data_IF_487361346929
#
_entry.id   IF_487361346929
#
_cell.length_a   1.000
_cell.length_b   1.000
_cell.length_c   1.000
_cell.angle_alpha   90.00
_cell.angle_beta   90.00
_cell.angle_gamma   90.00
#
_symmetry.space_group_name_H-M   'P 1'
#
loop_
_entity.id
_entity.type
_entity.pdbx_description
1 polymer ?
#
# COMPACT_ATOMS: atom_id res chain seq x y z
N UNK A 1 60.74 -20.50 -15.80
CA UNK A 1 61.38 -20.32 -15.86
C UNK A 1 61.80 -19.74 -14.17
N UNK A 2 62.54 -20.57 -13.17
CA UNK A 2 62.77 -20.44 -12.26
C UNK A 2 64.28 -19.47 -11.86
N UNK A 3 63.86 -18.99 -10.53
CA UNK A 3 65.18 -18.32 -9.83
C UNK A 3 65.10 -17.32 -9.15
N UNK A 4 64.65 -17.20 -7.72
CA UNK A 4 65.59 -18.08 -6.41
C UNK A 4 66.08 -16.49 -5.80
N UNK A 5 65.85 -16.07 -4.43
CA UNK A 5 66.37 -16.52 -3.11
C UNK A 5 67.90 -15.56 -3.26
N UNK A 6 68.42 -14.95 -2.33
CA UNK A 6 69.06 -14.35 -0.75
C UNK A 6 69.72 -13.48 -0.66
N UNK A 7 69.30 -12.84 0.61
CA UNK A 7 69.99 -12.35 1.75
C UNK A 7 71.63 -11.86 1.43
N UNK A 8 72.04 -10.74 2.79
CA UNK A 8 73.19 -10.69 3.15
C UNK A 8 72.78 -9.87 4.03
N UNK A 9 72.98 -9.69 5.29
CA UNK A 9 73.94 -9.50 6.78
C UNK A 9 74.51 -8.27 6.85
N UNK A 10 73.54 -7.50 7.71
CA UNK A 10 74.29 -6.82 9.03
C UNK A 10 75.54 -5.74 8.84
N UNK A 11 75.28 -4.49 9.45
CA UNK A 11 76.58 -3.72 10.76
C UNK A 11 76.15 -3.07 11.79
N UNK A 12 75.96 -3.28 12.55
CA UNK A 12 75.91 -2.71 13.92
C UNK A 12 77.19 -1.29 14.38
N UNK A 13 76.06 -0.23 14.85
CA UNK A 13 77.03 1.08 15.31
C UNK A 13 76.14 1.42 16.16
N UNK A 14 76.52 1.45 17.33
CA UNK A 14 76.33 1.85 18.96
C UNK A 14 76.53 3.41 18.52
N UNK A 15 75.53 4.27 19.14
CA UNK A 15 76.03 5.46 20.16
C UNK A 15 74.86 5.91 20.28
N UNK A 16 75.08 7.26 21.55
CA UNK A 16 74.18 7.13 22.59
C UNK A 16 73.10 7.61 22.86
N UNK A 17 72.58 7.06 24.19
CA UNK A 17 71.29 7.79 24.98
C UNK A 17 71.30 9.31 25.51
N UNK A 18 70.60 9.77 24.73
CA UNK A 18 69.87 11.19 25.49
C UNK A 18 68.92 11.21 25.82
N UNK A 19 68.41 10.93 26.87
CA UNK A 19 66.96 10.77 27.59
C UNK A 19 66.40 12.69 27.23
N UNK A 20 65.78 12.26 26.33
CA UNK A 20 64.58 13.58 26.82
C UNK A 20 63.27 13.17 27.25
N UNK A 21 63.25 13.69 28.40
CA UNK A 21 61.63 14.01 28.64
C UNK A 21 60.65 14.16 28.30
N UNK A 22 59.66 13.76 27.52
CA UNK A 22 58.74 13.91 26.98
C UNK A 22 57.48 14.04 27.68
N UNK A 23 57.21 15.13 27.79
CA UNK A 23 56.07 15.22 28.39
C UNK A 23 54.88 15.12 27.61
N UNK A 24 53.54 13.81 28.27
CA UNK A 24 52.44 13.93 27.49
C UNK A 24 51.58 14.99 27.15
N UNK A 25 51.63 16.16 26.25
CA UNK A 25 49.80 16.83 26.30
C UNK A 25 49.05 15.87 25.78
N UNK A 26 48.08 15.63 27.09
CA UNK A 26 46.85 15.02 27.14
C UNK A 26 45.91 15.84 26.39
N UNK A 27 45.92 16.23 24.57
CA UNK A 27 44.83 16.67 24.33
C UNK A 27 43.67 15.33 24.43
N UNK A 28 42.58 15.89 25.17
CA UNK A 28 41.57 15.21 25.32
C UNK A 28 40.70 14.88 23.84
N UNK A 29 40.59 14.64 22.92
CA UNK A 29 39.94 13.93 22.37
C UNK A 29 38.60 14.15 22.82
N UNK A 30 37.81 15.24 22.62
CA UNK A 30 36.26 15.16 22.62
C UNK A 30 35.48 14.66 21.21
N UNK A 31 35.53 12.69 22.10
CA UNK A 31 34.71 12.41 21.14
C UNK A 31 33.37 12.95 20.44
N UNK A 32 33.35 13.25 19.02
CA UNK A 32 31.68 14.04 18.61
C UNK A 32 30.80 13.38 19.06
N UNK A 33 30.11 14.53 19.37
CA UNK A 33 28.92 14.52 20.27
C UNK A 33 28.08 13.35 18.91
N UNK A 34 27.83 12.49 19.31
CA UNK A 34 27.12 11.36 18.76
C UNK A 34 25.67 12.04 17.99
N UNK A 35 25.50 12.48 16.82
CA UNK A 35 24.29 13.49 16.17
C UNK A 35 23.34 12.39 17.14
N UNK A 36 22.14 12.41 18.04
CA UNK A 36 21.11 11.43 17.95
C UNK A 36 20.54 11.44 16.54
N UNK A 37 20.80 11.07 15.40
CA UNK A 37 19.98 10.38 14.57
C UNK A 37 18.18 11.14 15.29
N UNK A 38 17.42 12.29 14.55
CA UNK A 38 16.32 12.62 15.31
C UNK A 38 15.62 11.43 14.38
N UNK A 39 14.80 10.77 15.75
CA UNK A 39 13.77 9.77 15.67
C UNK A 39 12.43 10.14 14.83
N UNK A 40 12.35 9.04 13.62
CA UNK A 40 11.55 9.26 12.70
C UNK A 40 10.10 9.69 13.73
N UNK A 41 9.18 10.21 13.33
CA UNK A 41 8.25 10.27 13.87
C UNK A 41 7.03 9.09 13.70
N UNK A 42 5.93 8.78 14.76
CA UNK A 42 5.16 7.83 14.66
C UNK A 42 4.64 8.08 13.28
N UNK A 43 4.26 6.83 12.32
CA UNK A 43 3.66 7.42 10.88
C UNK A 43 1.72 6.87 10.64
N UNK A 44 1.23 7.57 10.68
CA UNK A 44 -0.01 6.74 10.46
C UNK A 44 -0.56 7.01 8.59
N UNK A 45 -0.96 5.91 8.02
CA UNK A 45 -0.77 5.73 6.73
C UNK A 45 -2.36 5.58 6.65
N UNK A 46 -2.94 6.61 5.22
CA UNK A 46 -4.21 6.67 5.04
C UNK A 46 -4.79 6.27 3.80
N UNK A 47 -5.88 5.20 3.20
CA UNK A 47 -6.05 4.75 1.78
C UNK A 47 -6.71 5.58 1.39
N UNK A 48 -7.45 4.95 -0.12
CA UNK A 48 -7.95 5.82 -0.75
C UNK A 48 -9.47 5.69 -0.71
N UNK A 49 -10.43 6.51 -2.18
CA UNK A 49 -11.74 5.61 -1.82
C UNK A 49 -11.89 4.48 -2.04
N UNK A 50 -12.64 3.31 -1.62
CA UNK A 50 -13.12 2.01 -1.71
C UNK A 50 -11.76 1.02 -1.10
N UNK A 51 -10.86 1.51 -0.57
CA UNK A 51 -9.78 0.82 -0.37
C UNK A 51 -9.61 0.12 0.92
N UNK A 52 -8.58 -0.27 1.75
CA UNK A 52 -8.12 -0.58 2.71
C UNK A 52 -6.59 -0.26 3.05
N UNK A 53 -6.09 -0.43 4.87
CA UNK A 53 -5.23 -0.33 5.15
C UNK A 53 -3.93 -1.52 4.25
N UNK A 54 -4.42 -2.64 4.22
CA UNK A 54 -3.65 -2.91 2.67
C UNK A 54 -2.97 -3.01 1.76
N UNK A 55 -3.13 -1.31 1.09
CA UNK A 55 -2.43 -1.21 0.30
C UNK A 55 -1.21 -0.57 0.69
N UNK A 56 -0.82 -0.36 2.12
CA UNK A 56 0.44 0.01 2.80
C UNK A 56 1.09 -1.36 2.70
N UNK A 57 0.79 -2.55 2.69
CA UNK A 57 1.52 -3.46 3.07
C UNK A 57 3.16 -3.17 2.51
N UNK A 58 3.66 -2.54 1.34
CA UNK A 58 5.18 -2.97 0.93
C UNK A 58 5.57 -1.80 1.32
N UNK A 59 4.84 -1.03 1.34
CA UNK A 59 5.37 0.41 2.59
C UNK A 59 5.72 0.40 3.94
N UNK A 60 5.03 -0.74 4.61
CA UNK A 60 4.80 -0.99 6.22
C UNK A 60 6.42 -1.53 6.24
N UNK A 61 6.48 -2.77 4.78
CA UNK A 61 8.07 -3.83 5.42
C UNK A 61 8.77 -3.10 4.64
N UNK A 62 8.79 -1.61 3.82
CA UNK A 62 10.35 -1.11 3.65
C UNK A 62 10.28 0.32 5.24
N UNK A 63 9.49 0.57 5.32
CA UNK A 63 9.73 1.23 6.83
C UNK A 63 10.62 0.35 7.64
N UNK A 64 9.96 -0.56 7.91
CA UNK A 64 10.17 -1.92 9.07
C UNK A 64 11.90 -1.91 8.54
N UNK A 65 12.39 -2.35 7.26
CA UNK A 65 13.65 -2.82 6.76
C UNK A 65 14.34 -1.71 6.91
N UNK A 66 13.98 -0.31 7.15
CA UNK A 66 14.56 1.20 7.72
C UNK A 66 14.92 1.48 8.83
N UNK A 67 14.49 0.68 10.16
CA UNK A 67 14.31 0.62 11.11
C UNK A 67 13.58 1.32 11.46
N UNK A 68 11.91 1.65 11.01
CA UNK A 68 10.79 2.06 11.60
C UNK A 68 10.27 1.28 12.59
N UNK A 69 9.88 1.68 13.89
CA UNK A 69 9.16 0.24 14.28
C UNK A 69 7.90 -0.33 14.07
N UNK A 70 7.46 -1.49 13.96
CA UNK A 70 6.12 -1.63 13.74
C UNK A 70 4.96 -1.28 14.36
N UNK A 71 5.13 -0.80 15.94
CA UNK A 71 4.53 -0.43 16.86
C UNK A 71 4.53 1.34 16.88
N UNK A 72 5.19 1.86 15.79
CA UNK A 72 5.28 3.13 15.47
C UNK A 72 4.26 3.78 14.38
N UNK A 73 3.47 2.97 13.77
CA UNK A 73 2.98 2.91 12.40
C UNK A 73 1.86 2.30 12.57
N UNK A 74 1.21 3.00 11.43
CA UNK A 74 -0.50 2.76 12.05
C UNK A 74 -1.15 2.69 10.31
N UNK A 75 -1.59 1.59 10.07
CA UNK A 75 -2.69 1.95 8.44
C UNK A 75 -3.92 1.67 9.06
N UNK A 76 -4.85 2.67 8.57
CA UNK A 76 -6.00 2.80 8.83
C UNK A 76 -6.93 2.54 8.21
N UNK A 77 -8.18 1.74 8.85
CA UNK A 77 -9.25 1.02 8.04
C UNK A 77 -10.52 2.34 7.97
N UNK A 78 -10.66 2.73 6.96
CA UNK A 78 -12.31 3.81 6.91
C UNK A 78 -12.93 2.73 7.33
N UNK A 79 -14.40 3.09 8.20
CA UNK A 79 -15.54 2.09 8.07
C UNK A 79 -16.19 2.06 6.62
N UNK A 80 -16.60 2.70 6.33
CA UNK A 80 -17.18 2.73 5.16
C UNK A 80 -16.49 3.70 3.84
N UNK A 81 -15.27 3.14 3.32
CA UNK A 81 -14.03 3.95 2.21
C UNK A 81 -14.60 4.49 0.97
N UNK A 82 -16.00 4.69 0.98
CA UNK A 82 -16.43 4.83 -0.40
C UNK A 82 -16.85 6.08 0.04
N UNK A 83 -16.85 6.71 -0.85
CA UNK A 83 -17.46 8.79 -0.91
C UNK A 83 -18.86 8.50 -1.25
N UNK A 84 -19.33 9.31 -0.68
CA UNK A 84 -20.74 9.53 -0.94
C UNK A 84 -20.62 10.32 -2.35
N UNK A 85 -21.88 10.25 -3.00
CA UNK A 85 -22.09 11.01 -4.04
C UNK A 85 -22.28 12.79 -4.49
N UNK A 86 -22.94 12.91 -2.67
CA UNK A 86 -22.89 14.30 -2.13
C UNK A 86 -22.21 14.18 -0.73
N UNK A 87 -21.70 15.08 -0.28
CA UNK A 87 -21.28 14.77 1.28
C UNK A 87 -22.37 15.07 2.30
N UNK A 88 -22.92 16.34 1.83
CA UNK A 88 -24.07 16.67 2.57
C UNK A 88 -25.41 15.72 2.85
N UNK A 89 -25.59 14.70 1.65
CA UNK A 89 -26.17 13.26 1.76
C UNK A 89 -26.11 12.08 2.53
N UNK A 90 -26.56 11.57 3.25
CA UNK A 90 -26.55 10.78 4.04
C UNK A 90 -26.66 9.15 2.98
N UNK A 91 -25.69 8.67 2.77
CA UNK A 91 -25.75 7.50 1.76
C UNK A 91 -25.66 6.02 2.29
N UNK A 92 -25.93 4.85 2.50
CA UNK A 92 -25.98 3.40 3.19
C UNK A 92 -23.97 3.09 2.63
N UNK A 93 -23.39 2.93 3.65
CA UNK A 93 -21.99 1.72 3.35
C UNK A 93 -21.39 3.07 2.61
N UNK A 94 -21.12 4.00 2.99
CA UNK A 94 -21.04 4.89 2.39
C UNK A 94 -20.48 6.57 3.13
N UNK A 95 -19.05 7.32 2.99
CA UNK A 95 -18.57 8.60 4.14
C UNK A 95 -18.51 9.69 3.60
N UNK A 96 -18.73 10.62 3.98
CA UNK A 96 -18.76 12.08 3.86
C UNK A 96 -16.56 12.12 4.14
N UNK A 97 -16.03 12.96 3.81
CA UNK A 97 -14.84 13.30 4.14
C UNK A 97 -15.20 13.92 5.65
N UNK A 98 -15.58 14.50 6.37
CA UNK A 98 -16.05 14.92 7.88
C UNK A 98 -16.26 13.38 8.42
N UNK A 99 -16.63 12.44 7.95
CA UNK A 99 -16.64 11.12 8.98
C UNK A 99 -15.21 10.81 8.87
N UNK A 100 -14.85 10.41 7.93
CA UNK A 100 -13.47 10.18 7.48
C UNK A 100 -12.25 10.69 8.62
N UNK A 101 -12.55 12.17 8.52
CA UNK A 101 -11.90 13.28 9.33
C UNK A 101 -12.04 12.62 10.97
N UNK A 102 -12.98 12.45 11.34
CA UNK A 102 -13.73 11.54 12.52
C UNK A 102 -12.60 10.65 12.77
N UNK A 103 -12.84 9.66 12.26
CA UNK A 103 -11.83 8.24 12.33
C UNK A 103 -10.97 8.22 12.37
N UNK A 104 -10.04 9.70 11.46
CA UNK A 104 -8.33 10.04 11.19
C UNK A 104 -8.01 10.69 12.56
N UNK A 105 -8.77 11.02 12.96
CA UNK A 105 -8.71 12.25 14.07
C UNK A 105 -8.29 11.34 15.53
N UNK A 106 -9.66 10.39 15.69
CA UNK A 106 -9.07 9.09 17.08
C UNK A 106 -7.86 8.25 16.72
N UNK A 107 -7.73 8.00 15.45
CA UNK A 107 -6.81 7.65 14.61
C UNK A 107 -5.22 7.85 15.53
N UNK A 108 -5.09 9.35 14.91
CA UNK A 108 -4.02 10.15 15.56
C UNK A 108 -3.99 10.12 16.98
N UNK A 109 -5.01 10.40 17.61
CA UNK A 109 -4.74 10.60 18.83
C UNK A 109 -4.58 9.46 19.70
N UNK A 110 -4.94 7.75 19.17
CA UNK A 110 -4.26 6.80 19.79
C UNK A 110 -2.51 6.73 19.16
N UNK A 111 -2.67 6.68 18.00
CA UNK A 111 -1.35 6.62 17.27
C UNK A 111 -0.26 7.26 18.78
N UNK A 112 -0.60 8.64 19.23
CA UNK A 112 0.46 9.10 20.22
C UNK A 112 -0.05 9.06 21.02
N UNK A 113 -1.05 8.37 21.63
CA UNK A 113 -0.77 7.90 23.07
C UNK A 113 -0.25 6.68 22.95
N UNK A 114 -0.20 5.67 22.35
CA UNK A 114 0.69 4.47 22.51
C UNK A 114 2.29 4.82 22.39
N UNK A 115 2.23 5.87 21.21
CA UNK A 115 3.97 5.85 21.02
C UNK A 115 4.48 6.93 22.07
N UNK A 116 3.39 7.81 22.85
CA UNK A 116 4.14 9.43 23.77
C UNK A 116 4.57 10.07 23.12
N UNK A 117 4.75 9.97 21.56
CA UNK A 117 4.89 11.36 20.89
C UNK A 117 3.98 12.69 21.11
N UNK A 118 4.57 13.61 20.52
CA UNK A 118 3.68 14.60 20.43
C UNK A 118 3.20 15.26 19.14
N UNK A 119 3.93 14.92 18.43
CA UNK A 119 3.38 14.93 16.80
C UNK A 119 3.49 13.23 15.94
N UNK A 120 2.71 13.75 14.96
CA UNK A 120 2.47 11.76 14.39
C UNK A 120 3.01 12.65 12.39
N UNK A 121 3.04 11.63 12.12
CA UNK A 121 3.21 12.32 10.28
C UNK A 121 2.31 11.23 9.52
N UNK A 122 1.46 12.10 8.88
CA UNK A 122 -0.13 11.42 7.80
C UNK A 122 0.94 10.97 6.52
N UNK A 123 0.82 10.44 5.95
CA UNK A 123 0.69 9.51 4.38
C UNK A 123 -0.90 9.36 3.67
N UNK A 124 -1.13 9.63 2.63
CA UNK A 124 -2.34 9.43 2.19
C UNK A 124 -2.43 9.03 1.05
N UNK A 125 -3.05 8.32 0.43
CA UNK A 125 -3.29 7.92 -1.02
C UNK A 125 -4.78 8.60 -1.50
N UNK A 126 -4.63 9.10 -2.49
CA UNK A 126 -6.40 9.18 -3.55
C UNK A 126 -7.15 10.26 -2.50
N UNK A 127 -8.01 10.12 -2.39
CA UNK A 127 -9.57 10.48 -1.36
C UNK A 127 -8.90 10.56 0.28
N UNK A 128 -7.76 9.77 0.54
CA UNK A 128 -7.23 9.89 1.54
C UNK A 128 -6.38 10.80 2.19
N UNK A 129 -6.15 12.07 1.23
CA UNK A 129 -5.55 13.15 1.05
C UNK A 129 -7.04 14.44 1.36
N UNK A 130 -7.91 14.04 1.50
CA UNK A 130 -8.62 14.62 1.62
C UNK A 130 -9.50 15.13 2.99
N UNK A 131 -9.51 14.01 3.95
CA UNK A 131 -9.38 13.76 5.38
C UNK A 131 -8.33 14.48 5.84
N UNK A 132 -7.44 14.37 5.35
CA UNK A 132 -5.63 14.68 6.25
C UNK A 132 -5.60 16.38 6.13
N UNK A 133 -5.75 17.05 5.29
CA UNK A 133 -6.36 18.05 4.53
C UNK A 133 -6.70 19.30 5.36
N UNK A 134 -8.02 18.35 5.54
CA UNK A 134 -9.73 18.86 6.35
C UNK A 134 -9.12 18.78 8.22
N UNK A 135 -8.68 17.45 8.51
CA UNK A 135 -8.22 17.97 9.69
C UNK A 135 -7.33 18.77 10.45
N UNK A 136 -6.01 18.96 9.77
CA UNK A 136 -5.27 19.73 9.44
C UNK A 136 -5.73 21.40 9.97
N UNK A 137 -6.55 21.53 8.57
CA UNK A 137 -7.24 22.96 8.31
C UNK A 137 -7.84 23.39 9.63
N UNK A 138 -8.86 22.45 10.09
CA UNK A 138 -9.59 22.45 10.91
C UNK A 138 -9.25 22.19 12.62
N UNK A 139 -8.10 22.84 12.83
CA UNK A 139 -7.24 22.78 14.39
C UNK A 139 -6.57 21.38 14.67
N UNK A 140 -6.21 20.40 13.86
CA UNK A 140 -5.62 19.30 13.75
C UNK A 140 -3.71 19.40 14.06
N UNK A 141 -3.45 20.84 13.36
CA UNK A 141 -2.35 21.24 12.82
C UNK A 141 -0.94 20.69 14.23
N UNK A 142 -1.26 21.20 15.55
CA UNK A 142 -0.76 21.15 16.12
C UNK A 142 -0.06 19.82 16.75
N UNK A 143 -0.70 18.59 16.03
CA UNK A 143 -0.64 17.23 16.48
C UNK A 143 -0.07 16.33 15.21
N UNK A 144 0.24 17.27 13.88
CA UNK A 144 0.55 16.93 12.54
C UNK A 144 2.45 17.48 12.49
N UNK A 145 3.36 16.65 12.24
CA UNK A 145 4.36 17.10 11.75
C UNK A 145 4.51 17.28 10.29
N UNK A 146 4.33 15.83 9.49
CA UNK A 146 4.61 15.83 8.23
C UNK A 146 2.77 15.83 7.53
N UNK A 147 2.55 15.91 6.34
CA UNK A 147 1.61 15.36 5.55
C UNK A 147 2.11 15.16 4.17
N UNK A 148 1.63 13.76 3.83
CA UNK A 148 2.66 13.34 2.60
C UNK A 148 1.34 12.92 1.65
N UNK A 149 1.04 13.46 0.56
CA UNK A 149 0.05 13.42 -0.31
C UNK A 149 0.24 12.72 -1.55
N UNK A 150 -0.34 11.66 -1.70
CA UNK A 150 -0.02 10.19 -2.95
C UNK A 150 -0.93 10.14 -3.73
N UNK A 151 -0.98 11.22 -5.06
CA UNK A 151 -1.76 10.70 -5.99
C UNK A 151 -3.35 11.20 -5.67
N UNK A 152 -3.18 12.58 -4.62
CA UNK A 152 -4.30 13.21 -3.51
C UNK A 152 -4.66 13.97 -5.11
N UNK A 153 -6.26 13.91 -5.26
CA UNK A 153 -7.17 14.94 -5.87
C UNK A 153 -6.79 16.38 -5.67
N UNK A 154 -6.06 17.18 -4.95
CA UNK A 154 -6.14 18.30 -4.34
C UNK A 154 -6.93 19.20 -4.83
N UNK A 155 -6.74 19.32 -6.31
CA UNK A 155 -7.80 20.66 -7.01
C UNK A 155 -8.92 19.91 -7.86
N UNK A 156 -9.20 18.20 -7.29
CA UNK A 156 -10.47 17.51 -8.06
C UNK A 156 -9.77 16.53 -8.92
N UNK A 157 -11.01 15.95 -9.16
CA UNK A 157 -10.87 14.63 -10.46
C UNK A 157 -11.84 15.28 -11.64
N UNK A 158 -12.69 16.44 -11.74
CA UNK A 158 -13.07 16.81 -12.12
C UNK A 158 -13.91 18.05 -11.51
N UNK A 159 -14.34 19.50 -12.69
CA UNK A 159 -14.38 20.96 -12.53
C UNK A 159 -15.46 20.94 -13.03
N UNK A 160 -17.09 20.26 -12.53
CA UNK A 160 -18.17 20.72 -13.50
C UNK A 160 -19.13 21.62 -12.86
N UNK A 161 -20.14 22.01 -13.30
CA UNK A 161 -21.41 22.90 -12.50
C UNK A 161 -21.86 22.27 -12.11
N UNK A 162 -22.07 20.93 -12.68
CA UNK A 162 -23.24 20.03 -11.99
C UNK A 162 -22.25 19.12 -10.65
N UNK A 163 -22.82 18.28 -9.56
CA UNK A 163 -22.25 17.52 -8.46
C UNK A 163 -21.60 18.14 -7.79
N UNK A 164 -21.76 19.68 -7.27
CA UNK A 164 -20.81 20.93 -6.38
C UNK A 164 -20.66 20.02 -4.55
N UNK A 165 -21.93 19.27 -4.26
CA UNK A 165 -21.16 18.29 -2.96
C UNK A 165 -21.15 17.46 -2.86
N UNK A 166 -20.38 16.96 -4.36
CA UNK A 166 -19.13 15.56 -4.63
C UNK A 166 -17.53 16.42 -4.19
N UNK A 167 -17.15 15.99 -3.19
CA UNK A 167 -15.60 15.48 -2.51
C UNK A 167 -14.82 15.88 -3.47
N UNK A 168 -15.16 15.11 -5.09
CA UNK A 168 -13.67 15.12 -5.68
C UNK A 168 -14.11 16.68 -6.74
N UNK A 169 -15.31 17.30 -6.74
CA UNK A 169 -15.26 18.51 -8.02
C UNK A 169 -14.58 19.38 -7.41
N UNK A 170 -13.63 20.00 -7.88
CA UNK A 170 -12.98 21.45 -7.92
C UNK A 170 -13.77 22.41 -7.73
N UNK A 171 -15.18 22.93 -8.23
CA UNK A 171 -15.83 23.74 -8.46
C UNK A 171 -16.71 23.63 -6.83
N UNK A 172 -16.60 22.15 -6.28
CA UNK A 172 -17.26 21.83 -4.96
C UNK A 172 -16.62 23.04 -3.93
N UNK A 173 -17.71 23.51 -2.96
CA UNK A 173 -17.02 24.34 -1.42
C UNK A 173 -16.09 23.44 -0.86
N UNK A 174 -16.58 22.43 -0.51
CA UNK A 174 -15.10 21.38 0.14
C UNK A 174 -13.69 21.73 -0.25
N UNK A 175 -13.42 21.32 -1.64
CA UNK A 175 -11.85 21.87 -2.12
C UNK A 175 -11.97 22.99 -2.12
N UNK A 176 -12.99 24.04 -2.92
CA UNK A 176 -12.10 25.39 -2.43
C UNK A 176 -11.91 25.55 -1.52
N UNK A 177 -13.18 25.24 -0.07
CA UNK A 177 -12.37 25.39 1.30
C UNK A 177 -10.96 25.32 1.66
N UNK A 178 -10.73 24.13 1.19
CA UNK A 178 -9.45 23.60 1.43
C UNK A 178 -7.76 24.47 0.57
N UNK A 179 -8.70 25.04 -0.67
CA UNK A 179 -7.75 25.69 -1.46
C UNK A 179 -7.79 27.16 -1.29
N UNK A 180 -8.15 27.41 -0.36
CA UNK A 180 -8.55 29.30 0.03
C UNK A 180 -7.20 29.97 0.76
N UNK A 181 -6.91 30.49 -0.18
CA UNK A 181 -5.60 31.57 0.64
C UNK A 181 -4.45 31.74 -0.28
N UNK A 182 -3.09 32.17 0.15
CA UNK A 182 -2.35 32.18 -0.59
C UNK A 182 -1.59 31.10 -0.78
N UNK A 183 -1.61 30.47 0.03
CA UNK A 183 -1.29 28.89 0.56
C UNK A 183 -2.00 28.18 0.78
N UNK A 184 -2.46 27.16 0.21
CA UNK A 184 -3.41 25.86 -0.01
C UNK A 184 -2.81 24.64 1.35
N UNK A 185 -1.68 25.19 2.10
CA UNK A 185 -1.08 24.04 3.45
C UNK A 185 -1.06 24.99 4.63
N UNK A 186 -1.58 24.99 5.59
CA UNK A 186 -1.65 24.84 6.85
C UNK A 186 -0.26 25.17 7.33
N UNK A 187 0.18 25.96 7.79
CA UNK A 187 1.88 26.54 8.72
C UNK A 187 1.37 25.51 9.84
N UNK A 188 3.44 25.20 9.99
CA UNK A 188 3.59 24.74 11.21
C UNK A 188 3.26 22.92 10.62
N UNK A 189 3.48 22.66 9.52
CA UNK A 189 2.93 21.31 9.15
C UNK A 189 3.91 21.37 7.57
N UNK A 190 4.44 20.16 7.72
CA UNK A 190 5.15 19.93 6.60
C UNK A 190 4.33 19.21 5.28
N UNK A 191 4.10 19.91 4.09
CA UNK A 191 4.06 19.15 3.22
C UNK A 191 4.67 18.68 2.06
N UNK A 192 4.46 17.23 1.21
CA UNK A 192 4.39 16.95 0.21
C UNK A 192 3.87 16.03 -0.53
N UNK A 193 3.81 16.26 -1.85
CA UNK A 193 2.75 15.72 -2.86
C UNK A 193 3.16 15.18 -3.60
N UNK A 194 3.28 14.11 -3.98
CA UNK A 194 3.52 12.78 -5.13
C UNK A 194 2.50 12.61 -5.68
N UNK A 195 2.86 12.95 -7.33
CA UNK A 195 1.49 13.29 -8.31
C UNK A 195 2.58 11.91 -9.12
N UNK A 196 1.35 11.26 -10.02
CA UNK A 196 2.28 10.69 -11.30
C UNK A 196 1.91 11.83 -13.09
N UNK A 197 2.39 11.38 -13.74
CA UNK A 197 2.32 11.84 -15.01
C UNK A 197 0.61 11.50 -15.64
N UNK A 198 0.58 11.18 -17.07
CA UNK A 198 -0.36 10.81 -17.76
C UNK A 198 -1.38 9.97 -17.85
N UNK A 199 -0.70 8.88 -16.80
CA UNK A 199 -1.18 7.13 -16.31
C UNK A 199 -2.19 6.87 -15.16
N UNK A 200 -1.84 8.38 -14.62
CA UNK A 200 -3.09 8.76 -13.42
C UNK A 200 -4.49 8.55 -14.20
N UNK A 201 -5.22 7.71 -14.04
CA UNK A 201 -6.41 8.11 -14.53
C UNK A 201 -7.41 8.75 -14.03
N UNK A 202 -7.23 9.15 -12.83
CA UNK A 202 -7.86 10.48 -12.00
C UNK A 202 -7.56 11.59 -13.07
N UNK A 203 -6.74 11.71 -13.68
CA UNK A 203 -5.89 13.34 -14.37
C UNK A 203 -5.94 12.90 -15.62
N UNK A 204 -7.04 12.35 -16.04
CA UNK A 204 -7.77 12.39 -17.64
C UNK A 204 -8.61 13.72 -17.70
N UNK A 205 -8.47 14.23 -18.82
CA UNK A 205 -9.15 15.45 -19.42
C UNK A 205 -10.34 15.02 -19.91
N UNK A 206 -10.58 13.28 -20.70
CA UNK A 206 -12.17 13.11 -21.33
C UNK A 206 -13.25 12.72 -20.80
N UNK A 207 -12.97 12.64 -19.06
CA UNK A 207 -13.86 12.46 -18.24
C UNK A 207 -13.85 10.92 -18.28
N UNK A 208 -13.74 10.15 -18.97
CA UNK A 208 -14.05 8.82 -19.06
C UNK A 208 -13.89 7.76 -17.94
N UNK A 209 -12.71 8.41 -17.13
CA UNK A 209 -12.69 7.27 -15.85
C UNK A 209 -13.56 7.98 -14.60
N UNK A 210 -14.01 8.91 -15.13
CA UNK A 210 -15.38 9.80 -14.08
C UNK A 210 -16.45 9.76 -14.21
N UNK A 211 -17.01 8.78 -15.05
CA UNK A 211 -18.03 8.05 -15.39
C UNK A 211 -19.18 8.85 -16.29
N UNK A 212 -18.34 10.08 -17.09
CA UNK A 212 -18.83 11.13 -18.12
C UNK A 212 -17.73 11.03 -19.50
N UNK A 213 -18.03 10.03 -20.31
CA UNK A 213 -16.91 9.69 -20.98
C UNK A 213 -17.09 11.36 -22.12
N UNK A 214 -15.82 11.54 -22.99
CA UNK A 214 -16.31 12.78 -23.78
C UNK A 214 -16.45 14.30 -23.34
N UNK A 215 -17.04 13.94 -22.01
CA UNK A 215 -16.99 15.59 -20.89
C UNK A 215 -15.22 15.71 -20.43
N UNK A 216 -15.19 17.05 -20.37
CA UNK A 216 -14.26 17.16 -20.20
C UNK A 216 -13.90 17.78 -18.85
N UNK A 217 -13.00 16.96 -18.15
CA UNK A 217 -12.94 17.20 -16.74
C UNK A 217 -11.79 18.69 -16.10
N UNK A 218 -11.42 19.59 -16.96
CA UNK A 218 -10.96 20.62 -16.61
C UNK A 218 -10.09 20.42 -15.43
N UNK A 219 -9.51 18.68 -15.72
CA UNK A 219 -8.22 18.21 -14.52
C UNK A 219 -7.34 17.30 -15.45
N UNK A 220 -5.94 17.76 -15.48
CA UNK A 220 -4.71 16.86 -16.29
C UNK A 220 -3.68 16.68 -15.50
N UNK A 221 -3.10 15.75 -15.32
CA UNK A 221 -1.56 15.45 -14.72
C UNK A 221 -1.13 17.09 -14.99
N UNK A 222 -0.62 17.40 -15.83
CA UNK A 222 0.16 19.01 -15.64
C UNK A 222 -0.36 20.16 -15.22
N UNK A 223 -1.86 19.57 -14.05
CA UNK A 223 -2.55 20.84 -13.35
C UNK A 223 -1.50 21.20 -12.52
N UNK A 224 -2.57 22.39 -11.60
CA UNK A 224 -1.58 23.14 -10.77
C UNK A 224 -1.08 22.55 -9.71
N UNK A 225 -0.06 22.83 -9.26
CA UNK A 225 0.75 22.18 -7.77
C UNK A 225 -0.10 22.63 -6.98
N UNK A 226 -0.05 21.55 -5.66
CA UNK A 226 -0.43 22.44 -3.96
C UNK A 226 0.45 23.75 -3.57
N UNK A 227 -0.10 24.80 -3.86
CA UNK A 227 0.79 26.05 -3.11
C UNK A 227 0.91 26.21 -1.22
N UNK A 228 2.39 26.33 -1.36
CA UNK A 228 3.07 25.94 -0.18
C UNK A 228 3.27 24.40 0.02
N UNK A 229 3.37 23.65 -0.47
CA UNK A 229 3.87 22.46 -0.74
C UNK A 229 5.16 21.83 -1.57
N UNK A 230 6.07 20.90 -1.27
CA UNK A 230 6.76 20.56 -2.18
C UNK A 230 6.13 19.48 -2.54
N UNK A 231 6.09 20.01 -4.49
CA UNK A 231 5.79 18.78 -5.07
C UNK A 231 6.62 18.04 -5.80
N UNK A 232 6.45 16.86 -6.17
CA UNK A 232 7.07 15.86 -6.83
C UNK A 232 6.16 15.43 -7.85
N UNK A 233 6.57 14.78 -9.49
CA UNK A 233 5.96 14.19 -10.31
C UNK A 233 6.86 12.79 -10.17
N UNK A 234 6.34 11.96 -9.98
CA UNK A 234 6.94 10.50 -10.33
C UNK A 234 6.30 9.50 -11.45
N UNK A 235 6.80 9.98 -12.78
CA UNK A 235 6.33 9.27 -14.08
C UNK A 235 5.84 7.95 -14.12
N UNK A 236 5.25 7.79 -14.84
CA UNK A 236 5.14 5.97 -15.51
C UNK A 236 4.75 5.15 -14.14
N UNK A 237 4.00 5.85 -13.02
CA UNK A 237 3.08 5.51 -12.28
C UNK A 237 1.83 5.41 -12.19
N UNK A 238 0.85 4.31 -11.76
CA UNK A 238 -0.32 4.40 -12.07
C UNK A 238 -0.50 4.87 -10.61
N UNK A 239 -1.81 5.12 -10.31
CA UNK A 239 -2.59 6.37 -9.70
C UNK A 239 -2.51 5.38 -7.83
N UNK A 240 -2.36 4.24 -7.77
CA UNK A 240 -2.11 3.98 -6.72
C UNK A 240 -0.98 3.72 -6.13
N UNK A 241 0.03 3.49 -7.01
CA UNK A 241 2.00 3.13 -7.11
C UNK A 241 2.25 4.19 -6.81
N UNK A 242 1.92 5.49 -6.63
CA UNK A 242 2.13 6.79 -6.17
C UNK A 242 2.30 6.41 -4.48
N UNK A 243 1.30 5.71 -3.76
CA UNK A 243 1.78 5.49 -2.65
C UNK A 243 2.82 4.28 -2.19
N UNK A 244 2.93 3.16 -2.61
CA UNK A 244 3.81 2.15 -2.66
C UNK A 244 4.65 1.75 -2.85
N UNK A 245 4.73 2.37 -4.42
CA UNK A 245 5.86 2.10 -5.79
C UNK A 245 7.39 2.13 -4.78
N UNK A 246 8.61 1.57 -5.10
CA UNK A 246 9.67 2.19 -4.31
C UNK A 246 10.06 3.28 -4.63
N UNK A 247 10.08 3.93 -5.34
CA UNK A 247 9.98 5.46 -5.73
C UNK A 247 9.00 6.63 -5.29
N UNK A 248 8.13 5.80 -5.04
CA UNK A 248 7.60 6.99 -4.03
C UNK A 248 7.45 6.42 -2.44
N UNK A 249 7.91 5.44 -1.87
CA UNK A 249 8.58 4.74 -0.91
C UNK A 249 9.83 5.69 -0.05
N UNK A 250 10.98 5.94 -1.65
CA UNK A 250 12.25 6.91 -1.24
C UNK A 250 11.42 8.06 -0.63
N UNK A 251 10.85 9.08 -1.35
CA UNK A 251 10.45 10.18 -1.64
C UNK A 251 9.58 10.06 -0.33
N UNK A 252 9.05 9.30 0.38
CA UNK A 252 8.38 9.70 1.42
C UNK A 252 8.92 9.01 2.99
N UNK A 253 9.74 8.75 2.85
CA UNK A 253 10.88 8.41 3.36
C UNK A 253 11.91 9.55 4.27
N UNK A 254 12.88 9.90 3.13
CA UNK A 254 13.26 10.95 2.86
C UNK A 254 12.68 12.31 2.98
N UNK A 255 11.10 12.23 2.96
CA UNK A 255 10.67 13.71 3.77
C UNK A 255 10.47 13.36 5.21
N UNK A 256 9.57 12.69 5.61
CA UNK A 256 9.96 12.47 6.87
C UNK A 256 10.70 12.19 8.07
N UNK A 257 11.62 11.34 7.43
CA UNK A 257 12.88 11.20 8.16
C UNK A 257 13.94 12.00 7.94
N UNK A 258 13.75 13.17 7.36
CA UNK A 258 14.87 13.99 6.72
C UNK A 258 16.32 13.46 6.25
N UNK A 259 16.38 11.98 5.94
CA UNK A 259 17.04 11.59 4.85
C UNK A 259 16.98 10.52 4.13
N UNK A 260 17.80 9.50 3.29
CA UNK A 260 17.80 8.90 2.41
C UNK A 260 17.43 7.59 3.24
N UNK A 261 16.72 6.85 2.92
CA UNK A 261 16.44 5.13 3.05
C UNK A 261 17.57 4.10 2.69
N UNK A 262 18.25 4.07 3.61
CA UNK A 262 19.31 2.98 3.49
C UNK A 262 19.42 2.17 2.64
N UNK A 263 18.10 1.27 2.46
CA UNK A 263 17.53 0.30 1.28
C UNK A 263 16.11 0.61 0.94
N UNK A 264 15.82 -0.12 -0.13
CA UNK A 264 14.95 0.65 -1.18
C UNK A 264 14.28 -1.45 -1.16
N UNK A 265 15.16 -2.41 -0.98
CA UNK A 265 14.80 -3.64 -1.65
C UNK A 265 14.08 -4.41 -0.17
N UNK A 266 12.97 -4.82 0.48
CA UNK A 266 12.89 -5.68 1.62
C UNK A 266 13.53 -6.62 2.09
N UNK A 267 13.87 -6.62 3.28
CA UNK A 267 15.10 -7.69 4.50
C UNK A 267 13.62 -8.86 4.87
N UNK A 268 13.75 -9.69 4.33
CA UNK A 268 13.03 -10.69 4.98
C UNK A 268 13.30 -10.97 7.18
N UNK A 269 12.23 -11.48 7.28
CA UNK A 269 12.32 -12.01 8.29
C UNK A 269 13.00 -13.56 8.75
N UNK A 270 13.00 -14.32 9.28
CA UNK A 270 13.56 -15.60 10.14
C UNK A 270 12.39 -16.49 9.82
N UNK A 271 11.17 -15.51 10.88
CA UNK A 271 9.79 -16.12 10.49
C UNK A 271 8.89 -15.28 10.38
N UNK A 272 7.08 -15.20 9.72
CA UNK A 272 6.48 -14.48 9.07
C UNK A 272 5.19 -15.15 10.20
N UNK A 273 5.03 -14.04 10.60
CA UNK A 273 3.35 -13.71 11.19
C UNK A 273 2.17 -12.69 10.82
N UNK A 274 1.20 -13.74 9.68
CA UNK A 274 0.29 -13.25 9.01
C UNK A 274 -0.97 -12.85 10.06
N UNK A 275 -1.53 -12.03 9.59
CA UNK A 275 -2.78 -11.37 10.44
C UNK A 275 -3.74 -10.69 9.52
N UNK A 276 -4.95 -10.27 9.66
CA UNK A 276 -5.65 -9.14 9.17
C UNK A 276 -7.38 -9.53 9.92
N UNK A 277 -8.14 -8.49 8.60
CA UNK A 277 -9.76 -8.45 8.92
C UNK A 277 -10.18 -9.46 7.98
N UNK A 278 -11.25 -9.70 8.16
CA UNK A 278 -12.32 -10.17 6.82
C UNK A 278 -12.92 -9.45 7.09
N UNK A 279 -13.52 -8.69 5.83
CA UNK A 279 -14.40 -7.56 5.39
C UNK A 279 -15.16 -7.87 4.59
N UNK A 280 -16.56 -7.17 4.88
CA UNK A 280 -17.80 -7.59 4.09
C UNK A 280 -18.23 -6.15 2.79
N UNK A 281 -19.03 -6.88 2.16
CA UNK A 281 -19.91 -6.21 0.91
C UNK A 281 -20.96 -5.81 1.10
N UNK A 282 -21.56 -5.41 1.77
CA UNK A 282 -23.22 -5.62 2.43
C UNK A 282 -23.72 -5.15 0.54
N UNK A 283 -24.74 -5.69 0.33
CA UNK A 283 -25.37 -5.06 -1.49
C UNK A 283 -24.62 -5.14 -2.74
N UNK A 284 -22.89 -5.69 -2.30
CA UNK A 284 -21.74 -5.16 -3.34
C UNK A 284 -21.32 -4.20 -3.24
N UNK A 285 -21.60 -3.72 -2.11
CA UNK A 285 -21.03 -1.87 -1.50
C UNK A 285 -19.58 -2.41 -0.80
N UNK A 286 -18.39 -2.33 -1.13
CA UNK A 286 -17.36 -2.21 -0.38
C UNK A 286 -17.12 -1.54 0.75
N UNK A 287 -17.24 -2.01 1.82
CA UNK A 287 -16.97 -1.93 3.29
C UNK A 287 -15.31 -2.34 4.32
N UNK A 288 -15.21 -1.83 4.63
CA UNK A 288 -14.08 -2.18 5.76
C UNK A 288 -14.90 -2.65 7.11
N UNK A 289 -16.26 -2.63 7.00
CA UNK A 289 -16.91 -3.57 8.32
C UNK A 289 -16.53 -4.86 8.34
N UNK A 290 -16.64 -5.30 9.74
CA UNK A 290 -15.70 -6.54 10.05
C UNK A 290 -16.85 -7.68 9.86
N UNK A 291 -16.54 -8.92 8.98
CA UNK A 291 -17.30 -10.40 9.38
C UNK A 291 -16.73 -10.90 10.54
N UNK A 292 -17.65 -11.19 11.11
CA UNK A 292 -18.03 -12.11 12.26
C UNK A 292 -18.30 -13.74 11.63
N UNK A 293 -17.74 -14.77 12.17
CA UNK A 293 -17.72 -16.36 11.93
C UNK A 293 -17.38 -16.80 10.74
N UNK A 294 -16.44 -15.96 9.69
CA UNK A 294 -16.00 -16.07 8.85
C UNK A 294 -14.44 -17.58 9.39
N UNK A 295 -14.41 -18.28 8.37
CA UNK A 295 -13.51 -19.14 8.85
C UNK A 295 -12.33 -19.02 7.73
N UNK A 296 -11.21 -19.17 8.31
CA UNK A 296 -9.60 -18.31 7.68
C UNK A 296 -9.30 -19.58 7.76
N UNK A 297 -8.54 -20.51 6.76
CA UNK A 297 -7.36 -21.41 6.61
C UNK A 297 -6.34 -21.01 6.18
N UNK A 298 -5.36 -21.65 6.59
CA UNK A 298 -3.90 -21.23 5.91
C UNK A 298 -3.05 -22.52 5.43
N UNK A 299 -2.64 -22.90 4.00
CA UNK A 299 -1.96 -24.12 3.66
C UNK A 299 -0.72 -23.03 3.29
N UNK A 300 0.27 -23.86 3.00
CA UNK A 300 1.30 -24.01 2.20
C UNK A 300 1.36 -24.53 0.84
N UNK A 301 1.93 -24.00 -0.60
CA UNK A 301 1.37 -24.66 -1.86
C UNK A 301 2.57 -24.68 -2.13
N UNK A 302 2.62 -25.69 -3.19
CA UNK A 302 3.50 -25.96 -4.53
C UNK A 302 3.66 -24.57 -5.70
N UNK A 303 4.38 -23.62 -5.39
CA UNK A 303 5.08 -22.77 -6.13
C UNK A 303 4.56 -22.58 -7.84
N UNK A 304 4.49 -23.82 -8.46
CA UNK A 304 4.72 -23.94 -10.00
C UNK A 304 3.05 -24.90 -10.09
N UNK A 305 2.28 -25.61 -9.07
CA UNK A 305 1.30 -26.12 -9.53
C UNK A 305 -0.05 -25.09 -8.30
N UNK A 306 0.35 -24.75 -7.65
CA UNK A 306 -0.52 -24.05 -6.40
C UNK A 306 -1.26 -25.78 -5.43
N UNK A 307 -0.64 -26.78 -5.55
CA UNK A 307 -1.58 -28.18 -4.52
C UNK A 307 -0.78 -27.76 -3.36
N UNK A 308 -1.70 -27.78 -2.43
CA UNK A 308 -1.58 -27.84 -0.63
C UNK A 308 -0.44 -28.60 -0.91
N UNK A 309 0.13 -28.37 0.40
CA UNK A 309 2.10 -29.40 0.72
C UNK A 309 1.86 -29.51 2.04
N UNK A 310 1.11 -30.58 2.47
CA UNK A 310 0.72 -31.12 3.80
C UNK A 310 -0.21 -30.23 4.50
N UNK A 311 -0.62 -30.51 5.68
CA UNK A 311 -1.54 -30.17 6.38
C UNK A 311 -2.07 -28.67 6.48
N UNK A 312 -3.20 -28.52 7.35
CA UNK A 312 -3.50 -27.12 7.38
C UNK A 312 -2.39 -26.24 8.23
N UNK A 313 -2.28 -25.04 8.38
CA UNK A 313 -0.83 -24.61 9.11
C UNK A 313 -1.66 -23.73 10.05
N UNK A 314 -2.96 -22.76 9.54
CA UNK A 314 -3.41 -22.09 10.63
C UNK A 314 -5.06 -22.41 10.26
N UNK A 315 -5.98 -22.41 11.29
CA UNK A 315 -7.25 -22.23 10.81
C UNK A 315 -8.23 -21.16 11.99
N UNK A 316 -8.64 -20.13 11.60
CA UNK A 316 -9.29 -19.67 12.70
C UNK A 316 -10.47 -19.34 12.20
N UNK A 317 -11.65 -18.96 13.48
CA UNK A 317 -13.03 -18.25 13.07
C UNK A 317 -12.86 -16.72 13.43
N UNK A 318 -13.22 -15.84 12.48
CA UNK A 318 -13.64 -14.58 13.25
C UNK A 318 -14.29 -14.05 14.41
N UNK A 319 -13.77 -13.12 15.37
CA UNK A 319 -14.86 -12.58 16.12
C UNK A 319 -15.43 -11.75 16.08
N UNK A 320 -16.20 -10.74 16.75
CA UNK A 320 -16.60 -9.33 16.26
C UNK A 320 -15.67 -8.60 15.68
N UNK A 321 -14.97 -8.40 15.79
CA UNK A 321 -13.71 -7.83 15.19
C UNK A 321 -13.24 -8.19 13.76
N UNK A 322 -14.03 -9.01 13.14
CA UNK A 322 -13.59 -9.88 11.68
C UNK A 322 -12.28 -10.24 12.03
N UNK A 323 -11.14 -10.13 13.06
CA UNK A 323 -9.62 -10.62 12.96
C UNK A 323 -9.49 -11.89 12.91
N UNK A 324 -8.26 -12.28 12.64
CA UNK A 324 -7.91 -13.25 12.01
C UNK A 324 -6.23 -13.58 12.21
N UNK A 325 -6.02 -14.46 12.28
CA UNK A 325 -4.52 -14.71 12.70
C UNK A 325 -4.42 -14.75 13.95
N UNK A 326 -2.39 -15.09 14.59
CA UNK A 326 -1.58 -15.04 13.58
C UNK A 326 -1.72 -16.61 13.08
N UNK A 327 -1.51 -16.28 11.52
CA UNK A 327 -0.49 -17.51 11.03
C UNK A 327 1.25 -17.61 10.88
N UNK A 328 1.61 -18.43 11.69
CA UNK A 328 2.84 -18.50 11.39
C UNK A 328 3.40 -19.28 10.21
N UNK A 329 4.25 -18.89 9.45
CA UNK A 329 4.76 -19.36 7.96
C UNK A 329 6.79 -18.70 7.55
N UNK A 330 7.10 -19.58 7.05
CA UNK A 330 8.48 -19.12 6.28
C UNK A 330 8.23 -17.56 5.63
N UNK A 331 8.94 -17.00 5.14
CA UNK A 331 9.30 -16.23 4.27
C UNK A 331 9.72 -16.67 2.61
N UNK A 332 9.42 -18.33 2.26
CA UNK A 332 9.76 -18.43 1.28
C UNK A 332 8.76 -19.27 0.53
N UNK A 333 7.76 -19.54 1.49
CA UNK A 333 6.51 -20.21 1.19
C UNK A 333 5.66 -19.84 0.50
N UNK A 334 4.90 -20.25 -0.80
CA UNK A 334 3.67 -19.30 -1.39
C UNK A 334 2.68 -20.15 -0.29
N UNK A 335 1.56 -19.29 -0.32
CA UNK A 335 0.21 -19.76 0.46
C UNK A 335 -0.99 -19.51 -0.69
N UNK A 336 -1.73 -20.71 0.06
CA UNK A 336 -3.41 -20.49 0.18
C UNK A 336 -3.88 -19.97 1.64
N UNK A 337 -4.81 -18.76 1.29
CA UNK A 337 -5.48 -18.60 2.59
C UNK A 337 -6.67 -18.83 2.01
N UNK A 338 -7.74 -19.62 2.43
CA UNK A 338 -8.92 -19.67 2.19
C UNK A 338 -10.16 -19.30 3.22
N UNK A 339 -11.20 -18.48 2.44
CA UNK A 339 -12.03 -17.65 3.05
C UNK A 339 -13.03 -18.38 3.03
N UNK A 340 -13.76 -19.04 4.12
CA UNK A 340 -15.55 -19.36 3.94
C UNK A 340 -16.21 -17.97 5.21
N UNK A 341 -16.92 -17.64 4.36
CA UNK A 341 -18.39 -16.78 5.31
C UNK A 341 -19.63 -16.71 4.52
N UNK A 342 -21.02 -16.65 5.28
CA UNK A 342 -21.87 -17.02 5.01
C UNK A 342 -22.35 -16.12 3.70
N UNK A 343 -23.31 -16.91 3.27
CA UNK A 343 -23.68 -15.66 1.41
C UNK A 343 -22.78 -15.56 0.77
N UNK A 344 -21.62 -15.69 1.12
CA UNK A 344 -20.10 -15.73 -0.25
C UNK A 344 -19.29 -16.64 -0.65
N UNK A 345 -19.08 -16.59 -1.88
CA UNK A 345 -18.40 -17.91 -2.27
C UNK A 345 -17.13 -18.13 -1.37
N UNK A 346 -16.95 -19.75 -1.40
CA UNK A 346 -15.62 -19.87 -0.85
C UNK A 346 -14.50 -19.33 -1.71
N UNK A 347 -13.46 -18.29 -0.95
CA UNK A 347 -12.29 -17.52 -1.67
C UNK A 347 -11.44 -18.49 -1.09
N UNK A 348 -10.72 -19.01 -2.28
CA UNK A 348 -9.25 -19.70 -1.96
C UNK A 348 -8.19 -18.07 -2.96
N UNK A 349 -7.64 -17.60 -2.16
CA UNK A 349 -6.64 -16.97 -2.08
C UNK A 349 -4.95 -17.70 -2.23
N UNK A 350 -4.58 -17.05 -3.66
CA UNK A 350 -3.46 -17.68 -3.93
C UNK A 350 -2.39 -16.36 -3.42
N UNK A 351 -1.07 -16.65 -2.63
CA UNK A 351 -0.22 -15.64 -2.77
C UNK A 351 1.42 -15.78 -2.87
N UNK A 352 1.81 -15.08 -3.55
CA UNK A 352 3.72 -15.21 -3.79
C UNK A 352 3.70 -15.32 -1.77
N UNK A 353 4.88 -15.77 -1.45
CA UNK A 353 5.57 -15.61 -0.03
C UNK A 353 5.92 -14.13 0.46
N UNK A 354 5.24 -14.24 1.59
CA UNK A 354 5.62 -12.69 2.41
C UNK A 354 6.68 -12.22 3.22
N UNK A 355 7.31 -11.78 2.68
CA UNK A 355 9.04 -11.42 3.08
C UNK A 355 8.95 -11.11 4.38
N UNK A 356 7.84 -10.70 5.13
CA UNK A 356 7.84 -9.91 6.74
C UNK A 356 6.63 -10.08 7.17
N UNK A 357 6.37 -10.60 8.58
CA UNK A 357 5.13 -10.14 9.21
C UNK A 357 4.02 -8.91 8.92
N UNK A 358 2.88 -9.15 8.98
CA UNK A 358 1.93 -7.99 8.49
C UNK A 358 0.05 -8.59 9.34
N UNK A 359 0.21 -7.58 9.69
CA UNK A 359 -1.23 -7.46 10.21
C UNK A 359 -2.64 -7.11 9.76
N UNK A 360 -1.97 -6.76 8.17
CA UNK A 360 -2.87 -5.84 7.28
C UNK A 360 -3.09 -7.10 5.90
N UNK A 361 -3.04 -8.35 6.25
CA UNK A 361 -3.50 -9.14 5.56
C UNK A 361 -4.65 -9.69 5.34
N UNK A 362 -5.81 -8.26 4.50
CA UNK A 362 -6.99 -8.35 4.55
C UNK A 362 -7.52 -9.19 3.65
N UNK A 363 -8.57 -9.96 4.40
CA UNK A 363 -9.32 -10.70 3.24
C UNK A 363 -11.10 -10.18 2.48
N UNK A 364 -11.40 -10.45 2.13
CA UNK A 364 -12.49 -10.05 1.54
C UNK A 364 -12.90 -10.84 0.09
N UNK A 365 -14.28 -11.83 0.38
CA UNK A 365 -14.71 -12.51 -0.48
C UNK A 365 -14.81 -12.26 -1.89
N UNK A 366 -14.38 -12.92 -2.17
CA UNK A 366 -14.91 -12.80 -3.95
C UNK A 366 -16.13 -12.31 -4.45
N UNK A 367 -16.61 -11.76 -5.38
CA UNK A 367 -18.29 -11.34 -5.94
C UNK A 367 -18.74 -12.77 -5.77
N UNK A 368 -20.26 -12.92 -5.49
CA UNK A 368 -21.09 -13.83 -6.07
C UNK A 368 -20.82 -13.98 -7.48
N UNK A 369 -20.95 -15.70 -7.82
CA UNK A 369 -20.99 -16.04 -8.72
C UNK A 369 -22.34 -15.57 -10.07
N UNK A 370 -22.05 -15.14 -11.30
CA UNK A 370 -23.16 -14.24 -11.88
C UNK A 370 -23.64 -14.70 -13.21
N UNK A 371 -24.67 -14.31 -13.80
CA UNK A 371 -24.58 -14.68 -15.31
C UNK A 371 -23.62 -14.80 -16.01
N UNK A 372 -22.61 -13.69 -16.20
CA UNK A 372 -21.69 -13.69 -16.83
C UNK A 372 -20.26 -14.62 -16.52
N UNK A 373 -21.15 -15.65 -15.32
CA UNK A 373 -19.82 -17.13 -15.30
C UNK A 373 -20.58 -18.62 -15.22
N UNK A 374 -22.04 -18.09 -15.71
CA UNK A 374 -23.28 -19.18 -16.49
C UNK A 374 -22.28 -20.35 -17.35
N UNK A 375 -22.00 -21.24 -16.50
CA UNK A 375 -21.56 -22.83 -17.90
C UNK A 375 -20.23 -22.73 -17.63
N UNK A 376 -19.43 -21.36 -16.64
CA UNK A 376 -17.73 -21.81 -16.17
C UNK A 376 -17.43 -23.24 -15.26
N UNK A 377 -17.23 -24.10 -15.36
CA UNK A 377 -16.72 -24.93 -14.29
C UNK A 377 -15.76 -24.70 -13.56
N UNK A 378 -14.55 -23.17 -13.75
CA UNK A 378 -14.26 -22.80 -12.59
C UNK A 378 -13.96 -21.45 -13.26
N UNK A 379 -13.70 -20.66 -12.01
CA UNK A 379 -13.38 -18.58 -12.23
C UNK A 379 -12.44 -18.55 -11.39
N UNK A 380 -11.10 -18.10 -12.12
CA UNK A 380 -9.71 -17.89 -11.51
C UNK A 380 -9.26 -16.10 -12.19
N UNK A 381 -9.53 -15.43 -11.08
CA UNK A 381 -9.10 -14.21 -11.14
C UNK A 381 -7.69 -14.10 -10.51
N UNK A 382 -7.05 -12.94 -11.42
CA UNK A 382 -6.03 -12.72 -11.27
C UNK A 382 -6.04 -10.88 -10.50
N UNK A 383 -5.70 -10.62 -9.63
CA UNK A 383 -5.21 -9.55 -8.82
C UNK A 383 -4.81 -8.89 -8.70
N UNK A 384 -4.60 -7.87 -8.58
CA UNK A 384 -4.19 -6.44 -8.23
C UNK A 384 -4.07 -5.62 -7.29
N UNK A 385 -4.41 -5.97 -6.29
CA UNK A 385 -5.47 -5.16 -5.04
C UNK A 385 -4.89 -3.29 -4.67
N UNK A 386 -3.28 -3.09 -5.00
CA UNK A 386 -2.28 -2.13 -4.29
C UNK A 386 -2.11 -1.45 -6.11
N UNK A 387 -2.64 -1.76 -7.29
CA UNK A 387 -2.42 -0.77 -8.31
C UNK A 387 -3.43 -1.74 -9.12
N UNK A 388 -3.10 -1.13 -10.36
CA UNK A 388 -3.67 -1.18 -11.98
C UNK A 388 -2.63 -2.05 -12.95
N UNK A 389 -3.49 -2.57 -13.61
CA UNK A 389 -2.71 -3.10 -15.27
C UNK A 389 -2.73 -2.53 -16.20
N UNK A 390 -1.27 -2.10 -16.63
CA UNK A 390 -0.95 -0.82 -17.63
C UNK A 390 -0.32 -1.47 -19.21
N UNK A 391 -1.49 -2.11 -19.87
CA UNK A 391 -0.84 -2.42 -21.16
C UNK A 391 0.06 -1.14 -22.21
N UNK A 392 1.09 -1.15 -22.81
CA UNK A 392 1.70 -2.55 -22.84
C UNK A 392 2.89 -2.11 -21.96
N UNK A 393 2.81 -0.97 -20.74
CA UNK A 393 4.05 -0.69 -19.92
C UNK A 393 3.87 -2.24 -18.94
N UNK A 394 3.07 -2.50 -18.62
CA UNK A 394 3.58 -4.12 -17.63
C UNK A 394 3.45 -5.61 -18.81
N UNK A 395 3.72 -6.58 -18.49
CA UNK A 395 3.97 -7.73 -18.51
C UNK A 395 2.50 -8.13 -17.99
N UNK A 396 1.32 -8.31 -18.37
CA UNK A 396 0.25 -9.48 -17.71
C UNK A 396 -0.43 -10.55 -18.57
N UNK A 397 -0.38 -11.86 -17.77
CA UNK A 397 -0.55 -13.00 -18.29
C UNK A 397 -1.67 -13.60 -17.63
N UNK A 398 -2.82 -14.49 -17.83
CA UNK A 398 -2.99 -14.89 -17.41
C UNK A 398 -3.09 -16.33 -18.21
N UNK A 399 -2.98 -17.49 -17.44
CA UNK A 399 -2.66 -18.83 -18.25
C UNK A 399 -2.07 -18.94 -19.33
N UNK A 400 -0.64 -18.05 -19.38
CA UNK A 400 0.07 -18.01 -20.43
C UNK A 400 -0.43 -17.18 -21.35
N UNK A 401 -1.59 -16.05 -21.32
CA UNK A 401 -2.03 -15.07 -22.59
C UNK A 401 -2.51 -13.90 -21.75
N UNK A 402 -2.11 -12.78 -22.81
CA UNK A 402 -2.41 -10.98 -22.37
C UNK A 402 -3.98 -11.40 -22.36
N UNK A 403 -4.80 -11.20 -21.01
CA UNK A 403 -6.07 -10.92 -21.18
C UNK A 403 -6.71 -9.63 -22.03
N UNK A 404 -7.93 -10.04 -22.47
CA UNK A 404 -8.30 -9.72 -23.32
C UNK A 404 -9.12 -8.22 -22.99
N UNK A 405 -9.60 -8.65 -21.51
CA UNK A 405 -10.53 -7.73 -20.17
C UNK A 405 -9.67 -6.65 -19.88
N UNK A 406 -8.30 -6.56 -20.24
CA UNK A 406 -7.28 -5.51 -19.45
C UNK A 406 -7.53 -4.36 -20.67
N UNK A 407 -7.50 -3.39 -20.67
CA UNK A 407 -7.31 -1.89 -21.83
C UNK A 407 -6.07 -1.99 -21.72
N UNK A 408 -5.57 -1.26 -22.76
CA UNK A 408 -4.12 -0.55 -23.18
C UNK A 408 -4.61 0.57 -22.86
N UNK A 409 -3.11 1.40 -22.47
CA UNK A 409 -3.22 2.79 -22.47
C UNK A 409 -2.45 2.68 -20.95
N UNK A 410 -3.84 4.04 -20.40
CA UNK A 410 -3.52 4.09 -19.03
C UNK A 410 -4.41 3.22 -18.21
N UNK A 411 -3.56 2.88 -17.10
CA UNK A 411 -3.82 1.97 -15.97
C UNK A 411 -4.88 2.25 -15.47
N UNK A 412 -5.97 0.84 -15.47
CA UNK A 412 -7.23 1.23 -14.89
C UNK A 412 -8.15 -0.11 -14.19
N UNK A 413 -7.30 -0.86 -15.04
CA UNK A 413 -8.03 -2.68 -14.10
C UNK A 413 -7.33 -3.10 -13.29
N UNK A 414 -7.59 -3.38 -11.94
CA UNK A 414 -7.14 -4.13 -11.15
C UNK A 414 -7.07 -5.59 -11.01
N UNK A 415 -8.35 -6.13 -11.52
CA UNK A 415 -8.43 -7.40 -12.21
C UNK A 415 -8.86 -7.97 -13.54
N UNK A 416 -8.34 -9.08 -13.42
CA UNK A 416 -8.94 -9.73 -14.92
C UNK A 416 -9.48 -10.84 -14.37
N UNK A 417 -10.28 -11.84 -15.52
CA UNK A 417 -10.80 -13.06 -14.78
C UNK A 417 -10.73 -14.23 -16.13
N UNK A 418 -10.23 -15.51 -15.28
CA UNK A 418 -10.31 -16.50 -16.69
C UNK A 418 -11.46 -17.36 -16.11
N UNK A 419 -12.53 -18.36 -17.18
CA UNK A 419 -13.77 -18.59 -17.08
C UNK A 419 -13.13 -20.01 -17.67
N UNK A 420 -12.92 -20.92 -17.25
CA UNK A 420 -12.82 -22.75 -17.42
C UNK A 420 -13.89 -23.72 -17.52
N UNK A 421 -14.11 -24.30 -18.67
CA UNK A 421 -14.70 -25.47 -18.54
C UNK A 421 -15.06 -26.51 -17.71
N UNK A 422 -15.64 -27.46 -17.55
CA UNK A 422 -16.34 -28.61 -16.69
C UNK A 422 -14.79 -29.40 -16.19
N UNK A 423 -14.22 -29.77 -17.72
CA UNK A 423 -13.24 -30.50 -17.92
C UNK A 423 -11.63 -30.41 -17.57
N UNK A 424 -11.76 -29.03 -17.33
CA UNK A 424 -10.26 -28.02 -16.23
C UNK A 424 -10.30 -27.67 -15.43
N UNK A 425 -11.43 -28.13 -14.33
CA UNK A 425 -11.45 -28.00 -13.03
C UNK A 425 -10.50 -28.67 -12.01
N UNK A 426 -9.79 -28.31 -11.31
CA UNK A 426 -8.60 -28.35 -10.34
C UNK A 426 -7.55 -28.68 -11.01
N UNK A 427 -6.79 -28.10 -12.40
CA UNK A 427 -5.95 -27.83 -13.01
C UNK A 427 -5.38 -26.64 -12.25
N UNK A 428 -3.86 -26.37 -12.54
CA UNK A 428 -3.20 -25.18 -12.03
C UNK A 428 -3.15 -24.33 -13.13
N UNK A 429 -3.37 -22.91 -12.77
CA UNK A 429 -3.33 -21.65 -13.69
C UNK A 429 -2.68 -20.45 -13.47
N UNK A 430 -1.80 -19.98 -13.97
CA UNK A 430 -0.75 -18.98 -13.23
C UNK A 430 -1.04 -17.76 -14.46
N UNK A 431 -0.76 -17.15 -12.96
CA UNK A 431 -1.01 -15.32 -13.36
C UNK A 431 0.72 -14.92 -13.21
N UNK A 432 0.44 -13.33 -14.04
CA UNK A 432 1.81 -13.51 -13.88
C UNK A 432 1.61 -11.59 -14.23
N UNK A 433 2.13 -11.12 -13.38
CA UNK A 433 2.70 -9.62 -13.31
C UNK A 433 3.90 -9.04 -13.07
N UNK A 434 4.39 -8.68 -14.37
CA UNK A 434 5.75 -8.35 -14.33
C UNK A 434 7.23 -9.74 -13.85
N UNK A 435 7.36 -9.46 -12.73
CA UNK A 435 8.37 -10.50 -12.46
C UNK A 435 7.61 -11.41 -11.64
N UNK A 436 6.18 -11.06 -10.54
CA UNK A 436 5.37 -11.58 -9.52
C UNK A 436 4.78 -12.89 -10.54
N UNK A 437 5.21 -13.99 -10.03
CA UNK A 437 4.38 -15.21 -10.84
C UNK A 437 3.19 -15.70 -9.66
N UNK A 438 2.42 -16.40 -9.53
CA UNK A 438 1.29 -16.82 -8.74
C UNK A 438 0.49 -18.02 -9.38
N UNK A 439 0.67 -19.65 -9.03
CA UNK A 439 0.01 -20.25 -9.58
C UNK A 439 -1.13 -20.80 -8.69
N UNK A 440 -2.41 -20.59 -9.13
CA UNK A 440 -3.94 -20.77 -8.44
C UNK A 440 -4.57 -22.38 -9.16
N UNK A 441 -5.22 -23.14 -8.01
CA UNK A 441 -5.74 -23.98 -8.55
C UNK A 441 -7.44 -24.04 -9.21
N UNK A 442 -8.20 -24.00 -10.44
CA UNK A 442 -9.01 -24.52 -10.44
C UNK A 442 -10.34 -24.89 -9.92
N UNK A 443 -11.07 -23.74 -8.38
CA UNK A 443 -12.04 -24.38 -7.74
C UNK A 443 -13.42 -24.55 -8.50
N UNK A 444 -14.11 -25.64 -8.05
CA UNK A 444 -15.14 -25.88 -9.58
C UNK A 444 -16.23 -24.92 -8.63
N UNK A 445 -17.08 -24.34 -9.88
CA UNK A 445 -17.88 -23.18 -9.40
C UNK A 445 -19.61 -23.92 -9.03
N UNK A 446 -19.54 -25.14 -9.13
CA UNK A 446 -20.96 -26.20 -8.55
C UNK A 446 -20.62 -25.93 -7.27
N UNK A 447 -19.15 -25.76 -6.68
CA UNK A 447 -19.14 -25.98 -5.19
C UNK A 447 -19.05 -24.10 -4.17
N UNK A 448 -19.83 -23.38 -5.34
CA UNK A 448 -19.08 -22.17 -4.84
C UNK A 448 -18.20 -21.72 -4.70
N UNK A 449 -16.71 -21.92 -5.21
CA UNK A 449 -15.78 -21.21 -5.20
C UNK A 449 -15.20 -21.16 -6.24
N UNK A 450 -14.43 -19.90 -5.93
CA UNK A 450 -13.82 -19.13 -6.65
C UNK A 450 -12.17 -19.03 -6.39
N UNK A 451 -11.02 -19.35 -7.31
CA UNK A 451 -9.83 -19.09 -6.67
C UNK A 451 -9.29 -17.54 -7.42
N UNK A 452 -8.14 -17.11 -6.66
CA UNK A 452 -7.98 -15.56 -6.87
C UNK A 452 -6.67 -15.96 -6.49
N UNK A 453 -5.57 -15.42 -7.70
CA UNK A 453 -4.46 -15.09 -8.02
C UNK A 453 -3.97 -13.62 -7.46
N UNK A 454 -3.59 -13.18 -6.10
CA UNK A 454 -3.61 -12.05 -5.50
C UNK A 454 -2.58 -11.44 -5.44
N UNK A 455 -1.82 -10.55 -6.37
CA UNK A 455 -0.74 -10.12 -6.51
C UNK A 455 -0.08 -9.57 -5.35
N UNK A 456 1.19 -9.34 -4.47
CA UNK A 456 1.80 -8.62 -3.80
C UNK A 456 2.37 -7.01 -4.34
N UNK A 457 2.87 -6.61 -5.50
CA UNK A 457 3.42 -5.86 -6.16
C UNK A 457 2.45 -4.85 -7.05
#
# INVERSE_FOLDING_TARGET
MTISRRSILKAAGALPLVARHFVPSAFAQTAPAESKVAEVPPILFVHGNGDYAALWLTTLWRMETNGVARERMLAINFTDPLARTDDNVAQPNRSSTDDQRRELGAAVADLKKRTGAPRVALVGNSRGGNPIRYLIKNGGAGDISHAVLCGVPNHGVYDWDDGLGNEFNGRGPFLRSLNEGENEVTAGVAFLTLRSDGLDKYAQADGRFVGKPGIPTGITADGPALKGATNLILGALDHRETAFHPRAFREIFKFIAGREPERIAIIPETQVKLSGIVTATPGGVQTNRPVQNASVEVYRVAPDSGERLGEVIHTSRTEADGRWGPAVVEPTWSLEIVLASADQPTTHFYRSPFPRSSDVVHLRAARPLGPTDAGAGAVVILSRPRGYFGLPRDIVLLDGKEPTDVKSGVPTDAVTTLRLPAAEVGRPVAGLFNEERIVARAWPTAENRIAVAELTY
#
